data_IF_605982570137
#
_entry.id   IF_605982570137
#
_cell.length_a   1.000
_cell.length_b   1.000
_cell.length_c   1.000
_cell.angle_alpha   90.00
_cell.angle_beta   90.00
_cell.angle_gamma   90.00
#
_symmetry.space_group_name_H-M   'P 1'
#
loop_
_entity.id
_entity.type
_entity.pdbx_description
1 polymer ?
#
# COMPACT_ATOMS: atom_id res chain seq x y z
N UNK A 1 -11.57 15.04 14.22
CA UNK A 1 -11.89 13.51 14.48
C UNK A 1 -12.47 13.28 13.32
N UNK A 2 -13.68 13.33 12.96
CA UNK A 2 -14.01 12.62 11.82
C UNK A 2 -13.21 12.55 10.08
N UNK A 3 -12.70 13.13 10.01
CA UNK A 3 -11.36 13.41 8.92
C UNK A 3 -10.14 12.10 9.18
N UNK A 4 -9.58 11.88 10.59
CA UNK A 4 -9.08 10.89 10.65
C UNK A 4 -9.07 9.69 11.09
N UNK A 5 -10.33 9.43 11.50
CA UNK A 5 -10.99 8.39 11.11
C UNK A 5 -11.29 7.78 9.95
N UNK A 6 -12.07 9.05 8.51
CA UNK A 6 -11.67 8.47 6.96
C UNK A 6 -10.65 7.94 6.79
N UNK A 7 -9.72 9.25 6.80
CA UNK A 7 -8.47 8.77 6.70
C UNK A 7 -8.51 7.26 6.97
N UNK A 8 -7.93 6.70 7.84
CA UNK A 8 -7.87 5.44 8.51
C UNK A 8 -8.70 4.52 7.91
N UNK A 9 -9.81 4.55 7.75
CA UNK A 9 -10.73 3.10 7.52
C UNK A 9 -10.72 3.74 5.44
N UNK A 10 -10.25 4.39 4.86
CA UNK A 10 -10.34 4.08 3.07
C UNK A 10 -8.72 3.78 3.10
N UNK A 11 -7.51 3.94 3.94
CA UNK A 11 -6.24 3.66 3.91
C UNK A 11 -6.52 1.90 4.12
N UNK A 12 -7.00 1.25 5.08
CA UNK A 12 -7.80 0.01 5.62
C UNK A 12 -8.51 -0.38 4.10
N UNK A 13 -9.30 -0.29 3.73
CA UNK A 13 -10.64 -0.74 2.74
C UNK A 13 -9.52 -0.85 1.24
N UNK A 14 -8.57 0.41 0.87
CA UNK A 14 -7.52 0.18 -0.24
C UNK A 14 -6.77 -1.41 -0.18
N UNK A 15 -5.96 -1.33 1.55
CA UNK A 15 -5.03 -2.07 1.19
C UNK A 15 -5.82 -3.71 1.05
N UNK A 16 -6.97 -3.64 1.37
CA UNK A 16 -7.61 -4.69 0.67
C UNK A 16 -8.22 -4.88 -0.77
N UNK A 17 -9.08 -3.85 -0.92
CA UNK A 17 -9.90 -4.00 -2.33
C UNK A 17 -7.97 -3.67 -3.68
N UNK A 18 -7.52 -2.93 -3.27
CA UNK A 18 -6.42 -2.64 -4.29
C UNK A 18 -7.05 -1.27 -5.53
N UNK A 19 -7.63 -0.98 -5.40
CA UNK A 19 -8.39 0.27 -6.24
C UNK A 19 -8.95 1.45 -5.65
N UNK A 20 -8.81 2.97 -5.41
CA UNK A 20 -8.96 3.67 -5.17
C UNK A 20 -10.75 4.03 -5.38
N UNK A 21 -11.22 3.91 -5.95
CA UNK A 21 -12.75 3.63 -6.50
C UNK A 21 -13.33 2.97 -5.74
N UNK A 22 -13.09 1.81 -5.65
CA UNK A 22 -13.84 0.84 -5.26
C UNK A 22 -13.04 0.87 -3.38
N UNK A 23 -12.23 1.84 -2.62
CA UNK A 23 -11.83 1.72 -1.32
C UNK A 23 -12.82 2.96 -1.18
N UNK A 24 -13.20 3.90 -2.05
CA UNK A 24 -14.63 5.02 -1.50
C UNK A 24 -15.87 4.61 -1.67
N UNK A 25 -16.07 3.16 -2.48
CA UNK A 25 -17.02 3.11 -2.60
C UNK A 25 -17.57 1.88 -1.08
N UNK A 26 -16.37 1.21 -0.67
CA UNK A 26 -16.66 0.52 0.41
C UNK A 26 -16.60 1.22 1.05
N UNK A 27 -16.11 2.51 1.61
CA UNK A 27 -16.19 3.41 2.52
C UNK A 27 -17.81 3.82 2.76
N UNK A 28 -18.63 4.65 1.35
CA UNK A 28 -19.66 5.06 1.43
C UNK A 28 -21.00 3.62 2.10
N UNK A 29 -20.43 2.32 1.42
CA UNK A 29 -21.51 1.36 1.92
C UNK A 29 -21.13 1.13 3.45
N UNK A 30 -20.11 1.54 3.77
CA UNK A 30 -19.71 1.10 5.36
C UNK A 30 -20.37 2.28 6.46
N UNK A 31 -20.42 3.11 5.72
CA UNK A 31 -21.33 3.89 5.96
C UNK A 31 -22.79 4.33 6.41
N UNK A 32 -22.99 3.85 5.26
CA UNK A 32 -24.66 3.13 4.88
C UNK A 32 -25.43 2.42 6.21
N UNK A 33 -23.96 1.20 6.14
CA UNK A 33 -24.57 -0.12 6.91
C UNK A 33 -24.41 0.12 8.58
N UNK A 34 -23.50 1.18 8.83
CA UNK A 34 -22.77 1.39 9.84
C UNK A 34 -24.20 2.34 10.82
N UNK A 35 -24.40 2.82 10.23
CA UNK A 35 -25.82 4.03 10.14
C UNK A 35 -27.19 2.89 10.73
N UNK A 36 -27.64 1.89 9.70
CA UNK A 36 -28.22 1.11 10.37
C UNK A 36 -28.26 -0.07 11.35
N UNK A 37 -26.79 -0.29 11.42
CA UNK A 37 -26.48 -0.82 13.06
C UNK A 37 -25.97 -0.46 14.04
N UNK A 38 -26.23 1.27 14.02
CA UNK A 38 -25.64 2.22 15.17
C UNK A 38 -26.16 1.56 16.36
N UNK A 39 -27.57 1.43 16.29
CA UNK A 39 -28.66 0.94 17.50
C UNK A 39 -28.58 -0.14 18.13
N UNK A 40 -27.28 -0.67 17.65
CA UNK A 40 -26.71 -2.32 17.91
C UNK A 40 -25.62 -2.24 18.60
N UNK A 41 -24.62 -0.99 18.66
CA UNK A 41 -23.85 -1.12 19.04
C UNK A 41 -23.52 -0.87 20.66
N UNK A 42 -22.97 -2.00 20.82
CA UNK A 42 -22.77 -2.09 22.51
C UNK A 42 -21.80 -1.31 23.44
N UNK A 43 -20.97 -0.64 22.75
CA UNK A 43 -19.78 0.07 23.23
C UNK A 43 -18.56 -0.68 23.79
N UNK A 44 -18.85 -1.99 23.47
CA UNK A 44 -17.58 -2.78 24.09
C UNK A 44 -16.11 -2.81 23.37
N UNK A 45 -16.14 -1.77 22.28
CA UNK A 45 -15.29 -1.26 21.56
C UNK A 45 -15.00 0.08 21.13
N UNK A 46 -14.09 1.07 20.41
CA UNK A 46 -14.25 2.36 20.34
C UNK A 46 -14.97 2.07 18.99
N UNK A 47 -15.65 3.08 18.58
CA UNK A 47 -16.36 3.47 17.11
C UNK A 47 -15.51 3.30 16.32
N UNK A 48 -14.43 3.40 16.54
CA UNK A 48 -13.05 3.13 15.44
C UNK A 48 -12.78 1.85 14.97
N UNK A 49 -12.90 0.66 15.54
CA UNK A 49 -12.93 -0.58 15.60
C UNK A 49 -13.73 -1.17 15.59
N UNK A 50 -14.94 -0.75 15.91
CA UNK A 50 -16.42 -1.15 15.39
C UNK A 50 -16.42 -0.56 13.48
N UNK A 51 -15.86 0.69 13.45
CA UNK A 51 -16.38 0.66 11.97
C UNK A 51 -15.11 0.08 11.28
N UNK A 52 -13.95 -0.26 11.48
CA UNK A 52 -13.06 -0.95 11.08
C UNK A 52 -13.41 -2.61 10.91
N UNK A 53 -14.45 -3.00 11.65
CA UNK A 53 -14.65 -4.27 11.13
C UNK A 53 -15.98 -4.33 10.35
N UNK A 54 -16.79 -3.22 9.98
CA UNK A 54 -17.74 -3.37 8.87
C UNK A 54 -16.72 -2.60 7.53
N UNK A 55 -16.08 -2.35 7.50
CA UNK A 55 -15.10 -1.96 6.26
C UNK A 55 -14.35 -2.89 5.76
N UNK A 56 -13.54 -3.80 6.69
CA UNK A 56 -12.66 -5.09 6.18
C UNK A 56 -13.87 -5.88 5.98
N UNK A 57 -15.41 -5.88 6.00
CA UNK A 57 -15.87 -6.99 5.79
C UNK A 57 -16.62 -6.35 4.82
N UNK A 58 -17.25 -5.24 4.15
CA UNK A 58 -17.37 -5.00 3.00
C UNK A 58 -16.21 -5.09 2.38
N UNK A 59 -14.67 -4.52 2.41
CA UNK A 59 -13.77 -4.80 1.47
C UNK A 59 -14.12 -6.07 1.02
N UNK A 60 -13.48 -7.20 1.68
CA UNK A 60 -13.50 -9.14 1.41
C UNK A 60 -14.73 -9.34 0.61
N UNK A 61 -16.15 -8.68 1.11
CA UNK A 61 -17.01 -8.89 0.35
C UNK A 61 -17.16 -8.64 -1.09
N UNK A 62 -16.44 -7.39 -1.42
CA UNK A 62 -16.13 -7.07 -2.87
C UNK A 62 -14.96 -7.84 -3.89
N UNK A 63 -14.33 -8.10 -2.70
CA UNK A 63 -12.85 -8.78 -3.02
C UNK A 63 -13.41 -10.63 -3.65
N UNK A 64 -13.85 -10.95 -3.09
CA UNK A 64 -15.11 -12.55 -2.84
C UNK A 64 -15.80 -12.32 -4.15
N UNK A 65 -16.57 -11.01 -4.28
CA UNK A 65 -17.52 -11.41 -5.46
C UNK A 65 -16.54 -11.18 -6.40
N UNK A 66 -15.75 -10.42 -6.58
CA UNK A 66 -14.61 -10.06 -8.01
C UNK A 66 -14.09 -11.62 -7.97
N UNK A 67 -14.02 -12.24 -7.16
CA UNK A 67 -12.87 -13.48 -7.58
C UNK A 67 -14.25 -14.34 -7.68
N UNK A 68 -15.20 -14.67 -7.33
CA UNK A 68 -16.78 -15.68 -8.13
C UNK A 68 -17.06 -15.31 -9.36
N UNK A 69 -16.98 -14.12 -9.99
CA UNK A 69 -17.20 -13.42 -11.24
C UNK A 69 -15.79 -13.83 -12.03
N UNK A 70 -14.80 -13.94 -11.62
CA UNK A 70 -13.74 -14.57 -12.36
C UNK A 70 -13.29 -16.36 -12.31
N UNK A 71 -14.29 -16.50 -11.57
CA UNK A 71 -14.43 -17.94 -11.01
C UNK A 71 -14.96 -18.99 -12.28
N UNK A 72 -15.51 -18.12 -13.47
CA UNK A 72 -15.76 -18.87 -14.83
C UNK A 72 -15.20 -18.95 -15.58
N UNK A 73 -13.70 -18.22 -15.34
CA UNK A 73 -12.92 -18.23 -16.09
C UNK A 73 -11.24 -18.29 -15.63
N UNK A 74 -10.51 -19.83 -15.54
CA UNK A 74 -9.58 -20.10 -15.12
C UNK A 74 -8.83 -19.55 -13.72
N UNK A 75 -8.73 -20.51 -12.76
CA UNK A 75 -7.75 -20.48 -12.03
C UNK A 75 -6.44 -20.20 -12.59
N UNK A 76 -6.00 -19.51 -12.26
CA UNK A 76 -4.17 -19.42 -12.25
C UNK A 76 -3.80 -18.16 -12.17
N UNK A 77 -3.09 -17.68 -10.84
CA UNK A 77 -2.33 -16.31 -10.38
C UNK A 77 -1.77 -15.67 -11.56
N UNK A 78 -2.65 -14.45 -12.27
CA UNK A 78 -2.30 -13.60 -12.82
C UNK A 78 -2.12 -11.95 -12.28
N UNK A 79 -0.96 -11.09 -12.31
CA UNK A 79 -1.14 -10.34 -11.64
C UNK A 79 -1.65 -9.15 -12.81
N UNK A 80 -2.78 -8.53 -11.74
CA UNK A 80 -3.52 -7.97 -12.13
C UNK A 80 -2.46 -6.66 -12.47
N UNK A 81 -2.09 -6.28 -13.47
CA UNK A 81 -1.28 -5.17 -14.05
C UNK A 81 -2.41 -3.92 -14.28
N UNK A 82 -2.92 -3.58 -12.70
CA UNK A 82 -3.74 -2.03 -12.48
C UNK A 82 -3.70 -1.69 -11.57
N UNK A 83 -2.64 -2.23 -10.68
CA UNK A 83 -2.10 -1.77 -9.18
C UNK A 83 -1.98 -0.03 -9.56
N UNK A 84 -3.03 0.63 -9.28
CA UNK A 84 -2.86 2.52 -9.01
C UNK A 84 -2.21 2.56 -7.95
N UNK A 85 -1.65 3.72 -7.80
CA UNK A 85 -0.63 3.52 -6.44
C UNK A 85 -1.07 4.43 -5.69
N UNK A 86 -1.40 3.65 -4.68
CA UNK A 86 -1.90 3.87 -3.44
C UNK A 86 -1.50 5.80 -2.99
N UNK A 87 -2.26 6.72 -3.11
CA UNK A 87 -2.12 7.94 -2.55
C UNK A 87 -1.65 8.04 -0.77
N UNK A 88 -0.97 8.46 -0.45
CA UNK A 88 -1.37 9.01 1.47
C UNK A 88 -1.63 10.00 1.22
N UNK A 89 -2.94 10.72 2.24
CA UNK A 89 -3.33 11.87 2.04
C UNK A 89 -1.36 12.80 2.50
N UNK A 90 -1.04 13.93 2.23
CA UNK A 90 0.09 14.72 2.92
C UNK A 90 -0.57 15.18 4.05
N UNK A 91 0.29 15.23 4.87
CA UNK A 91 0.52 16.09 6.10
C UNK A 91 1.46 17.51 6.35
N UNK A 92 1.89 17.50 5.12
CA UNK A 92 3.08 18.52 4.96
C UNK A 92 3.02 19.62 3.89
N UNK A 93 3.03 20.77 3.90
CA UNK A 93 3.33 22.13 3.29
C UNK A 93 4.42 22.12 3.49
N UNK A 94 5.67 22.64 2.71
CA UNK A 94 6.70 22.55 3.05
C UNK A 94 6.96 24.01 1.30
N UNK A 95 7.57 25.14 2.27
CA UNK A 95 7.77 26.24 1.63
C UNK A 95 8.57 26.24 0.45
N UNK A 96 9.34 25.58 -0.06
CA UNK A 96 10.43 25.26 -1.14
C UNK A 96 9.81 23.64 -2.31
N UNK A 97 10.03 24.26 -3.05
CA UNK A 97 9.00 23.64 -3.71
C UNK A 97 10.05 22.53 -4.38
N UNK A 98 11.15 22.36 -4.55
CA UNK A 98 12.59 21.15 -4.80
C UNK A 98 12.42 20.44 -3.66
N UNK A 99 12.18 20.90 -2.37
CA UNK A 99 12.43 19.46 -1.29
C UNK A 99 10.31 19.19 -1.91
N UNK A 100 9.61 19.70 -1.74
CA UNK A 100 8.26 18.91 -2.43
C UNK A 100 8.03 18.04 -3.15
N UNK A 101 8.70 18.49 -4.56
CA UNK A 101 8.83 17.59 -5.37
C UNK A 101 9.59 15.90 -5.10
N UNK A 102 10.62 16.26 -4.67
CA UNK A 102 11.91 15.41 -4.19
C UNK A 102 10.92 14.38 -3.13
N UNK A 103 10.17 14.82 -1.98
CA UNK A 103 9.28 13.88 -1.11
C UNK A 103 7.80 13.36 -1.81
N UNK A 104 7.47 14.04 -3.10
CA UNK A 104 6.40 13.64 -3.36
C UNK A 104 6.94 12.41 -4.22
N UNK A 105 8.01 12.23 -4.91
CA UNK A 105 8.75 11.14 -5.70
C UNK A 105 9.11 9.90 -4.59
N UNK A 106 9.62 10.21 -3.52
CA UNK A 106 9.81 9.19 -2.31
C UNK A 106 8.74 8.73 -1.69
N UNK A 107 7.28 9.25 -1.56
CA UNK A 107 6.47 8.98 -1.25
C UNK A 107 5.75 7.84 -2.16
N UNK A 108 5.59 8.47 -3.79
CA UNK A 108 5.23 7.73 -4.70
C UNK A 108 6.09 5.97 -4.98
N UNK A 109 7.40 6.10 -4.88
CA UNK A 109 8.36 4.60 -5.05
C UNK A 109 7.88 4.14 -3.57
N UNK A 110 7.29 4.58 -2.29
CA UNK A 110 6.64 3.93 -1.15
C UNK A 110 5.80 3.13 -1.37
N UNK A 111 4.92 3.93 -1.95
CA UNK A 111 3.45 3.57 -2.28
C UNK A 111 3.17 2.41 -3.44
N UNK A 112 4.16 2.84 -4.08
CA UNK A 112 4.08 1.71 -5.68
C UNK A 112 4.47 0.27 -4.76
N UNK A 113 5.89 0.33 -3.89
CA UNK A 113 6.00 -0.94 -3.02
C UNK A 113 4.94 -1.68 -1.97
N UNK A 114 4.46 -0.59 -1.51
CA UNK A 114 3.24 -1.22 -0.37
C UNK A 114 2.36 -1.76 -1.62
N UNK A 115 2.02 -1.36 -3.07
CA UNK A 115 0.80 -1.73 -3.75
C UNK A 115 1.11 -3.15 -4.27
N UNK A 116 2.83 -3.74 -4.50
CA UNK A 116 3.32 -4.85 -4.69
C UNK A 116 2.88 -5.98 -3.75
N UNK A 117 2.58 -5.32 -2.93
CA UNK A 117 2.70 -6.69 -1.59
C UNK A 117 1.57 -7.16 -2.06
N UNK A 118 1.52 -8.74 -1.68
CA UNK A 118 0.08 -9.59 -1.73
C UNK A 118 -0.55 -8.97 -0.51
N UNK A 119 -2.01 -8.87 -0.87
CA UNK A 119 -3.48 -8.30 0.15
C UNK A 119 -3.08 -8.65 1.16
N UNK A 120 -2.70 -9.92 1.73
CA UNK A 120 -2.76 -10.48 3.12
C UNK A 120 -2.14 -10.14 3.71
N UNK A 121 -0.38 -9.64 3.24
CA UNK A 121 0.99 -9.01 3.81
C UNK A 121 0.23 -7.21 3.89
N UNK A 122 -0.15 -6.72 2.97
CA UNK A 122 -0.20 -5.42 2.33
C UNK A 122 -1.35 -4.94 3.91
N UNK A 123 -2.24 -5.40 3.98
CA UNK A 123 -3.30 -5.40 4.70
C UNK A 123 -2.73 -5.12 6.56
N UNK A 124 -2.07 -6.20 6.68
CA UNK A 124 -1.46 -6.06 7.98
C UNK A 124 -0.07 -5.37 7.81
N UNK A 125 0.59 -4.86 6.83
CA UNK A 125 1.26 -3.74 6.92
C UNK A 125 0.46 -1.96 6.89
N UNK A 126 -0.13 -1.85 6.52
CA UNK A 126 -1.18 -1.10 6.88
C UNK A 126 -1.53 -0.51 7.97
N UNK A 127 -2.13 -1.90 8.28
CA UNK A 127 -2.88 -1.78 10.05
C UNK A 127 -1.70 -1.39 10.81
N UNK A 128 -0.51 -2.52 10.80
CA UNK A 128 0.27 -2.42 11.58
C UNK A 128 1.51 -1.04 11.83
N UNK A 129 2.12 -0.43 10.66
CA UNK A 129 3.25 0.37 10.54
C UNK A 129 2.25 1.81 10.21
N UNK A 130 1.57 1.97 9.40
CA UNK A 130 0.78 3.53 8.93
C UNK A 130 -0.54 3.38 10.08
N UNK A 131 -1.30 3.05 10.59
CA UNK A 131 -2.70 2.99 10.87
C UNK A 131 -2.03 2.61 12.63
N UNK A 132 -1.17 2.37 13.08
CA UNK A 132 -0.45 1.74 14.43
C UNK A 132 -1.29 0.95 15.45
N UNK A 133 -2.35 0.52 14.97
CA UNK A 133 -3.03 -0.56 15.64
C UNK A 133 -1.96 -1.68 16.16
N UNK A 134 -2.65 -2.27 17.45
CA UNK A 134 -2.08 -3.34 17.92
C UNK A 134 -2.32 -4.47 17.36
N UNK A 135 -0.95 -5.88 17.99
CA UNK A 135 -1.10 -6.63 17.24
C UNK A 135 -2.56 -7.48 17.09
N UNK A 136 -2.82 -7.28 18.88
CA UNK A 136 -4.46 -8.23 19.44
C UNK A 136 -5.41 -7.07 18.32
N UNK A 137 -5.56 -6.00 18.52
CA UNK A 137 -6.35 -5.39 17.53
C UNK A 137 -6.55 -6.28 15.89
N UNK A 138 -5.72 -5.96 15.52
CA UNK A 138 -5.19 -6.43 14.25
C UNK A 138 -5.47 -8.06 14.03
N UNK A 139 -5.20 -8.72 14.90
CA UNK A 139 -5.74 -10.10 14.94
C UNK A 139 -7.12 -10.33 15.19
N UNK A 140 -7.79 -9.26 15.82
CA UNK A 140 -9.79 -9.74 15.81
C UNK A 140 -10.11 -9.25 14.77
N UNK A 141 -9.44 -7.56 14.11
CA UNK A 141 -9.60 -7.56 12.87
C UNK A 141 -10.15 -8.22 11.43
N UNK A 142 -8.88 -8.92 11.46
CA UNK A 142 -9.09 -9.72 10.50
C UNK A 142 -8.87 -11.21 11.01
N UNK A 143 -9.55 -11.44 11.90
CA UNK A 143 -9.66 -12.83 12.19
C UNK A 143 -9.08 -14.32 12.21
N UNK A 144 -7.80 -13.82 12.59
CA UNK A 144 -6.03 -13.91 12.68
C UNK A 144 -5.78 -14.49 13.90
N UNK A 145 -4.58 -15.50 13.84
CA UNK A 145 -3.97 -15.59 15.01
C UNK A 145 -3.02 -14.55 15.76
N UNK A 146 -2.40 -13.64 16.55
CA UNK A 146 -1.60 -12.83 16.81
C UNK A 146 -0.18 -13.44 16.44
N UNK A 147 0.79 -15.00 16.18
CA UNK A 147 1.59 -15.33 16.04
C UNK A 147 1.50 -14.98 14.10
N UNK A 148 0.36 -15.46 13.41
CA UNK A 148 0.00 -15.00 11.97
C UNK A 148 0.32 -13.86 11.54
N UNK A 149 0.03 -12.77 12.82
CA UNK A 149 0.05 -11.16 12.09
C UNK A 149 1.86 -10.70 12.52
N UNK A 150 2.96 -11.51 13.56
CA UNK A 150 4.25 -10.98 13.60
C UNK A 150 4.81 -11.69 12.15
N UNK A 151 4.58 -12.76 11.72
CA UNK A 151 4.79 -13.50 11.12
C UNK A 151 4.70 -12.80 9.49
N UNK A 152 3.32 -12.33 9.22
CA UNK A 152 2.60 -11.61 8.04
C UNK A 152 3.90 -9.94 8.20
N UNK A 153 4.22 -9.42 9.21
CA UNK A 153 4.51 -8.40 9.14
C UNK A 153 5.90 -8.40 9.01
N UNK A 154 7.14 -9.79 9.68
CA UNK A 154 7.96 -9.71 9.42
C UNK A 154 8.24 -10.00 7.53
N UNK A 155 6.94 -10.74 6.83
CA UNK A 155 7.27 -11.07 5.49
C UNK A 155 6.92 -9.63 4.90
N UNK A 156 5.99 -9.05 4.85
CA UNK A 156 5.68 -7.81 4.66
C UNK A 156 6.46 -6.75 4.12
N UNK A 157 7.72 -7.01 5.52
CA UNK A 157 8.80 -5.76 5.70
C UNK A 157 9.89 -6.15 4.99
N UNK A 158 10.03 -7.02 4.61
CA UNK A 158 11.38 -7.72 3.81
C UNK A 158 11.03 -7.74 2.51
N UNK A 159 9.45 -8.13 1.83
CA UNK A 159 9.21 -7.70 0.58
C UNK A 159 10.10 -6.18 0.33
N UNK A 160 8.63 -5.57 1.26
CA UNK A 160 8.99 -3.82 0.68
C UNK A 160 10.54 -3.59 1.03
N UNK A 161 11.74 -4.01 1.66
CA UNK A 161 12.69 -3.64 1.70
C UNK A 161 13.51 -3.87 0.19
N UNK A 162 13.17 -5.24 -0.43
CA UNK A 162 13.50 -6.06 -1.83
C UNK A 162 13.22 -5.09 -3.01
N UNK A 163 12.03 -4.97 -2.98
CA UNK A 163 11.24 -4.33 -4.03
C UNK A 163 12.18 -2.67 -4.32
N UNK A 164 12.57 -2.16 -2.77
CA UNK A 164 12.86 -0.67 -2.91
C UNK A 164 14.02 -0.86 -2.91
N UNK A 165 14.82 -1.89 -2.70
CA UNK A 165 16.39 -2.03 -3.16
C UNK A 165 16.88 -2.74 -4.58
N UNK A 166 15.56 -2.47 -5.37
CA UNK A 166 15.83 -3.11 -6.44
C UNK A 166 15.38 -1.81 -7.30
N UNK A 167 14.23 -0.90 -6.68
CA UNK A 167 14.17 0.08 -7.61
C UNK A 167 15.18 1.16 -7.30
N UNK A 168 16.18 1.67 -5.74
CA UNK A 168 17.28 2.10 -5.83
C UNK A 168 18.55 1.27 -6.59
N UNK A 169 18.72 0.49 -7.02
CA UNK A 169 19.76 -0.23 -7.64
C UNK A 169 19.76 0.32 -9.31
N UNK A 170 18.17 0.23 -9.81
CA UNK A 170 18.16 0.64 -11.32
C UNK A 170 18.73 2.22 -10.92
N UNK A 171 18.52 2.90 -9.94
CA UNK A 171 18.30 4.77 -9.76
C UNK A 171 20.06 5.22 -9.65
N UNK A 172 20.37 3.78 -8.68
CA UNK A 172 22.13 4.33 -8.47
C UNK A 172 22.56 3.71 -9.96
N UNK A 173 21.83 2.98 -10.69
CA UNK A 173 23.13 2.65 -12.30
C UNK A 173 22.70 3.85 -13.22
N UNK A 174 21.55 4.52 -13.07
CA UNK A 174 21.01 5.56 -13.48
C UNK A 174 21.61 7.26 -13.41
N UNK A 175 22.45 7.18 -12.20
CA UNK A 175 22.97 8.54 -11.52
C UNK A 175 24.59 8.45 -11.41
N UNK A 176 24.89 6.88 -11.18
CA UNK A 176 26.28 6.85 -11.38
C UNK A 176 26.70 5.75 -12.44
N UNK A 177 26.53 5.93 -13.79
CA UNK A 177 26.64 5.37 -14.72
C UNK A 177 28.21 5.26 -15.14
N UNK A 178 28.66 3.77 -15.14
CA UNK A 178 30.06 3.13 -15.14
C UNK A 178 30.52 4.07 -16.35
N UNK A 179 31.70 5.06 -15.81
CA UNK A 179 32.37 5.54 -16.85
C UNK A 179 31.86 6.44 -17.88
N UNK A 180 30.64 6.90 -17.95
CA UNK A 180 29.85 7.08 -18.94
C UNK A 180 30.63 8.35 -20.27
N UNK A 181 30.42 9.09 -20.36
CA UNK A 181 31.29 10.56 -21.11
C UNK A 181 32.69 10.46 -20.82
N UNK A 182 33.13 9.79 -19.70
CA UNK A 182 34.81 9.86 -19.50
C UNK A 182 35.69 8.95 -20.59
N UNK A 183 34.86 7.61 -20.31
CA UNK A 183 35.08 5.80 -21.18
C UNK A 183 35.25 7.16 -22.50
N UNK A 184 34.02 7.20 -22.72
CA UNK A 184 34.00 7.54 -24.16
C UNK A 184 35.01 8.37 -24.99
N UNK A 185 34.94 9.60 -24.09
CA UNK A 185 36.30 10.65 -24.13
C UNK A 185 37.90 9.83 -23.88
N UNK A 186 38.20 8.74 -23.32
CA UNK A 186 39.36 8.65 -23.13
C UNK A 186 39.43 7.44 -24.58
N UNK A 187 38.43 6.47 -25.10
CA UNK A 187 38.40 6.05 -25.98
C UNK A 187 38.34 6.80 -27.20
N UNK A 188 38.21 8.17 -27.52
CA UNK A 188 38.29 8.64 -28.81
C UNK A 188 39.98 9.20 -28.76
N UNK A 189 40.38 9.67 -27.35
CA UNK A 189 41.62 10.28 -27.32
C UNK A 189 42.66 9.21 -27.59
N UNK A 190 42.46 8.13 -27.10
CA UNK A 190 42.94 6.57 -27.53
C UNK A 190 43.11 6.66 -28.96
N UNK A 191 41.86 6.36 -29.48
CA UNK A 191 41.86 5.80 -31.22
C UNK A 191 42.32 7.26 -31.93
N UNK A 192 42.00 8.11 -31.67
CA UNK A 192 42.78 9.14 -32.23
C UNK A 192 44.56 9.22 -32.80
N UNK A 193 45.27 8.44 -31.26
CA UNK A 193 46.54 8.19 -31.37
C UNK A 193 47.02 7.28 -31.87
N UNK A 194 46.34 6.46 -32.71
CA UNK A 194 46.29 5.01 -32.92
C UNK A 194 46.66 5.24 -34.97
N UNK A 195 48.05 4.88 -34.91
CA UNK A 195 48.39 5.05 -36.41
C UNK A 195 47.30 4.34 -37.44
#
# INVERSE_FOLDING_TARGET
IMQRCNQRLFRIARSVVGDDAEAEDVLQESYLRAYHKLGSFRGDSTLLTWLTSIVLNEARGRLRKRHSMVGLEQIDAAPLDTHQVIQFPTRFGSEDPAASAARAQIRHLLEHAIDELPEAFRTVYVMREIEECTVEETAIQLRIKPETIRTRLHRARRLLRASLQATLADTLSEAFPFMGRRCARLTEAVIARLP
#
